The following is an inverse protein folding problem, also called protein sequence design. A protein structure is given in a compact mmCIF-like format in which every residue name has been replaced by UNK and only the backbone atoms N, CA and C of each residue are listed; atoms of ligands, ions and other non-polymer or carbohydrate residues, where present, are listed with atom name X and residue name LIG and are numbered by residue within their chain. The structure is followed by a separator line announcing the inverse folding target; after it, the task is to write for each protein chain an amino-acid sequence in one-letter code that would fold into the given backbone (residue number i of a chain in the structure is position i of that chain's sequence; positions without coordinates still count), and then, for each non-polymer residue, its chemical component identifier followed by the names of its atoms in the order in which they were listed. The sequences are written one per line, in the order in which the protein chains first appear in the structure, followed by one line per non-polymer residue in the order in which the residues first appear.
data_IF_755310791794
#
_entry.id   IF_755310791794
#
_cell.length_a   1.000
_cell.length_b   1.000
_cell.length_c   1.000
_cell.angle_alpha   90.00
_cell.angle_beta   90.00
_cell.angle_gamma   90.00
#
_symmetry.space_group_name_H-M   'P 1'
#
loop_
_entity.id
_entity.type
_entity.pdbx_description
1 polymer ?
#
# COMPACT_ATOMS: atom_id res chain seq x y z
N UNK A 1 -16.67 -1.37 -11.10
CA UNK A 1 -15.34 -0.79 -11.84
C UNK A 1 -14.19 -0.15 -11.35
N UNK A 2 -13.24 -0.43 -10.72
CA UNK A 2 -12.03 0.19 -9.92
C UNK A 2 -11.67 1.34 -11.05
N UNK A 3 -12.05 2.69 -10.92
CA UNK A 3 -11.52 3.54 -11.22
C UNK A 3 -10.06 3.94 -11.04
N UNK A 4 -9.14 2.94 -9.76
CA UNK A 4 -7.95 3.05 -9.96
C UNK A 4 -7.39 1.93 -10.43
N UNK A 5 -6.78 2.32 -11.93
CA UNK A 5 -6.03 1.41 -13.11
C UNK A 5 -4.78 2.24 -12.01
N UNK A 6 -4.00 1.84 -10.96
CA UNK A 6 -2.77 2.53 -10.41
C UNK A 6 -1.71 2.10 -11.74
N UNK A 7 -1.37 3.15 -12.13
CA UNK A 7 -0.60 2.77 -13.57
C UNK A 7 1.07 2.71 -12.18
N UNK A 8 1.25 1.86 -11.49
CA UNK A 8 2.64 1.34 -10.85
C UNK A 8 3.48 1.57 -11.72
N UNK A 9 3.88 1.49 -13.07
CA UNK A 9 4.97 2.07 -13.78
C UNK A 9 5.46 2.94 -14.07
N UNK A 10 4.61 4.10 -13.70
CA UNK A 10 4.85 5.60 -13.86
C UNK A 10 4.50 6.14 -12.42
N UNK A 11 4.16 5.66 -11.12
CA UNK A 11 3.47 6.95 -10.45
C UNK A 11 4.95 6.67 -9.36
N UNK A 12 5.61 5.56 -9.06
CA UNK A 12 6.94 6.06 -8.20
C UNK A 12 8.03 6.45 -8.68
N UNK A 13 8.10 6.89 -10.16
CA UNK A 13 9.40 7.54 -10.59
C UNK A 13 9.52 8.64 -10.05
N UNK A 14 10.86 8.95 -9.31
CA UNK A 14 11.52 10.14 -8.87
C UNK A 14 10.69 10.84 -8.05
N UNK A 15 9.93 10.33 -6.82
CA UNK A 15 9.56 10.69 -5.81
C UNK A 15 10.92 10.87 -4.51
N UNK A 16 10.62 12.07 -3.51
CA UNK A 16 10.82 12.16 -2.33
C UNK A 16 10.31 11.30 -1.48
N UNK A 17 10.73 9.89 -0.84
CA UNK A 17 10.59 9.66 0.03
C UNK A 17 10.75 10.01 1.26
N UNK A 18 9.81 9.73 2.02
CA UNK A 18 8.95 10.16 3.48
C UNK A 18 9.88 8.98 4.50
N UNK A 19 10.81 9.25 5.47
CA UNK A 19 11.30 8.38 6.54
C UNK A 19 10.89 8.74 7.59
N UNK A 20 10.53 7.39 8.19
CA UNK A 20 9.69 7.45 9.62
C UNK A 20 10.04 5.92 10.39
N UNK A 21 11.04 6.48 11.32
CA UNK A 21 11.88 5.66 11.25
C UNK A 21 11.67 4.73 12.46
N UNK A 22 10.31 4.83 12.91
CA UNK A 22 9.76 4.17 14.04
C UNK A 22 9.09 2.60 14.03
N UNK A 23 9.70 1.74 14.42
CA UNK A 23 9.27 -0.20 14.53
C UNK A 23 8.43 0.31 15.32
N UNK A 24 7.79 -1.49 14.89
CA UNK A 24 6.26 -2.00 15.46
C UNK A 24 5.11 -0.36 15.33
N UNK A 25 4.84 0.47 13.70
CA UNK A 25 4.01 0.31 13.61
C UNK A 25 2.63 0.06 13.04
N UNK A 26 1.82 -0.07 13.87
CA UNK A 26 0.55 -0.87 13.92
C UNK A 26 -0.41 -0.62 13.60
N UNK A 27 -1.32 -0.80 13.29
CA UNK A 27 -2.66 -0.69 12.52
C UNK A 27 -3.66 0.42 13.13
N UNK A 28 -3.59 1.05 14.47
CA UNK A 28 -3.79 1.90 15.24
C UNK A 28 -3.50 2.95 15.00
N UNK A 29 -2.13 2.96 15.24
CA UNK A 29 -0.80 4.23 14.50
C UNK A 29 -1.20 4.95 13.11
N UNK A 30 -1.86 3.71 11.94
CA UNK A 30 -1.52 4.38 11.01
C UNK A 30 -3.05 5.01 10.86
N UNK A 31 -4.34 4.21 11.61
CA UNK A 31 -5.17 4.73 10.93
C UNK A 31 -6.42 4.55 12.35
N UNK A 32 -6.63 5.51 13.67
CA UNK A 32 -7.33 5.23 14.56
C UNK A 32 -8.44 4.72 14.67
N UNK A 33 -9.18 3.80 15.50
CA UNK A 33 -10.26 2.79 15.72
C UNK A 33 -11.26 4.28 15.62
N UNK A 34 -11.22 5.05 15.75
CA UNK A 34 -12.84 6.19 15.57
C UNK A 34 -13.32 6.88 13.74
N UNK A 35 -11.49 6.61 13.65
CA UNK A 35 -11.79 6.57 11.79
C UNK A 35 -12.58 5.58 10.50
N UNK A 36 -13.33 4.22 11.91
CA UNK A 36 -13.13 2.94 10.90
C UNK A 36 -14.63 2.67 10.48
N UNK A 37 -15.29 3.64 11.08
CA UNK A 37 -16.93 3.71 10.97
C UNK A 37 -17.56 3.94 9.26
N UNK A 38 -16.67 4.34 8.76
CA UNK A 38 -16.47 4.55 7.02
C UNK A 38 -16.45 3.36 6.38
N UNK A 39 -17.26 2.94 5.07
CA UNK A 39 -16.87 2.11 3.89
C UNK A 39 -16.55 2.71 2.90
N UNK A 40 -16.25 3.76 3.03
CA UNK A 40 -15.95 4.51 1.75
C UNK A 40 -14.43 4.30 1.75
N UNK A 41 -13.52 3.86 0.83
CA UNK A 41 -11.89 4.00 0.60
C UNK A 41 -11.60 5.68 0.35
N UNK A 42 -12.26 6.45 0.21
CA UNK A 42 -11.85 8.21 0.46
C UNK A 42 -11.68 8.97 1.35
N UNK A 43 -10.96 9.74 1.50
CA UNK A 43 -11.82 10.47 2.92
C UNK A 43 -10.58 10.34 3.94
N UNK A 44 -10.17 9.27 3.75
CA UNK A 44 -8.71 8.86 5.28
C UNK A 44 -7.56 9.19 5.39
N UNK A 45 -6.88 9.84 3.69
CA UNK A 45 -5.51 10.45 3.70
C UNK A 45 -5.27 11.53 4.92
N UNK A 46 -6.50 12.25 4.95
CA UNK A 46 -6.71 13.32 6.10
C UNK A 46 -6.14 12.88 7.53
N UNK A 47 -6.75 11.65 7.84
CA UNK A 47 -6.67 10.68 9.03
C UNK A 47 -5.75 9.85 9.30
N UNK A 48 -4.54 9.79 8.13
CA UNK A 48 -3.56 8.87 8.04
C UNK A 48 -2.35 9.05 8.91
N UNK A 49 -2.08 8.33 9.82
CA UNK A 49 -1.11 8.88 11.29
C UNK A 49 -1.41 9.96 12.09
N UNK A 50 -3.17 9.75 12.44
CA UNK A 50 -3.83 10.91 13.07
C UNK A 50 -3.55 11.50 14.18
N UNK A 51 -3.36 10.45 15.31
CA UNK A 51 -1.98 11.04 16.62
C UNK A 51 -0.86 11.55 16.47
N UNK A 52 -0.57 11.16 15.68
CA UNK A 52 0.92 11.26 15.33
C UNK A 52 1.56 13.15 14.18
N UNK A 53 0.26 13.20 14.01
CA UNK A 53 0.35 14.82 12.57
C UNK A 53 -0.70 15.69 13.28
N UNK A 54 -1.42 15.12 14.74
CA UNK A 54 -1.90 16.50 15.03
C UNK A 54 -1.82 16.09 16.38
N UNK A 55 -1.55 17.38 17.05
CA UNK A 55 -1.83 17.68 18.72
C UNK A 55 -3.26 17.29 19.29
N UNK A 56 -3.54 17.97 20.25
CA UNK A 56 -4.70 17.21 21.04
C UNK A 56 -5.99 18.96 20.92
N UNK A 57 -5.36 19.59 20.30
CA UNK A 57 -6.13 20.39 19.83
C UNK A 57 -6.43 20.46 18.01
N UNK A 58 -6.10 19.43 17.32
CA UNK A 58 -6.15 19.38 15.98
C UNK A 58 -5.17 20.49 14.97
N UNK A 59 -4.23 20.83 15.95
CA UNK A 59 -3.14 21.40 14.88
C UNK A 59 -1.81 20.53 14.86
N UNK A 60 -1.08 20.74 13.40
CA UNK A 60 -0.51 20.20 12.69
C UNK A 60 1.26 20.26 13.53
N UNK A 61 1.45 19.05 14.06
CA UNK A 61 2.77 18.89 14.46
C UNK A 61 3.67 19.16 13.50
N UNK A 62 4.38 20.54 13.68
CA UNK A 62 5.01 20.49 12.51
C UNK A 62 6.10 19.65 12.64
N UNK A 63 7.21 18.75 13.47
CA UNK A 63 8.20 18.26 13.48
C UNK A 63 7.68 16.44 12.60
N UNK A 64 6.67 15.76 12.36
CA UNK A 64 6.15 15.29 12.38
C UNK A 64 6.61 15.28 10.60
N UNK A 65 6.72 14.06 9.68
CA UNK A 65 7.74 13.78 8.58
C UNK A 65 7.08 14.59 7.62
N UNK A 66 5.32 13.81 7.17
CA UNK A 66 4.64 14.00 6.57
C UNK A 66 3.58 15.45 6.71
N UNK A 67 3.91 15.93 7.83
CA UNK A 67 3.43 17.77 7.36
C UNK A 67 4.37 18.33 7.35
N UNK A 68 5.89 18.19 6.83
CA UNK A 68 6.67 19.02 6.18
C UNK A 68 7.33 18.99 5.14
N UNK A 69 6.94 19.52 4.23
CA UNK A 69 7.40 20.55 3.12
C UNK A 69 8.83 19.18 2.29
N UNK A 70 9.20 18.77 1.39
CA UNK A 70 8.35 18.15 0.50
C UNK A 70 7.95 17.06 0.74
N UNK A 71 7.26 16.40 2.15
CA UNK A 71 6.94 15.13 2.16
C UNK A 71 5.13 14.94 2.61
N UNK A 72 4.72 16.11 2.31
CA UNK A 72 3.45 16.07 2.25
C UNK A 72 2.81 15.57 1.08
N UNK A 73 3.32 15.14 -0.17
CA UNK A 73 3.02 15.14 -1.35
C UNK A 73 4.18 13.37 -1.84
N UNK A 74 4.62 12.62 -0.61
CA UNK A 74 5.44 11.71 -0.39
C UNK A 74 4.75 10.42 -1.61
N UNK A 75 5.10 10.03 -2.06
CA UNK A 75 4.47 8.27 -2.95
C UNK A 75 4.79 7.42 -2.34
N UNK A 76 6.38 7.36 -1.60
CA UNK A 76 7.31 6.40 -0.70
C UNK A 76 7.05 6.77 0.53
N UNK A 77 6.73 5.68 1.18
CA UNK A 77 7.27 5.59 2.92
C UNK A 77 8.03 4.53 3.13
N UNK A 78 9.60 5.17 3.79
CA UNK A 78 10.43 4.28 4.29
C UNK A 78 10.03 4.06 6.14
N UNK A 79 9.44 2.60 6.40
CA UNK A 79 9.50 2.59 7.67
C UNK A 79 10.15 1.75 8.43
N UNK A 80 10.29 1.57 9.64
CA UNK A 80 11.01 0.54 10.62
C UNK A 80 10.29 -0.47 10.62
N UNK A 81 11.17 -1.73 10.97
CA UNK A 81 10.39 -3.05 10.91
C UNK A 81 9.28 -3.17 11.39
N UNK A 82 8.43 -4.06 11.34
CA UNK A 82 7.60 -4.59 11.40
C UNK A 82 6.12 -4.14 11.30
N UNK A 83 6.01 -3.27 10.28
CA UNK A 83 5.15 -1.82 9.68
C UNK A 83 3.36 -3.22 9.56
N UNK A 84 2.57 -2.30 10.15
CA UNK A 84 1.14 -2.92 9.65
C UNK A 84 1.20 -3.82 11.00
N UNK A 85 1.48 -3.93 11.98
CA UNK A 85 1.02 -5.09 13.24
C UNK A 85 -0.18 -4.34 14.11
N UNK A 86 -0.43 -5.94 14.58
CA UNK A 86 -1.82 -5.02 15.60
C UNK A 86 -3.44 -5.97 14.67
N UNK A 87 -4.08 -5.51 15.03
CA UNK A 87 -5.57 -5.84 14.12
C UNK A 87 -5.35 -5.72 12.61
N UNK A 88 -5.98 -6.71 12.16
CA UNK A 88 -6.49 -6.55 10.72
C UNK A 88 -7.49 -5.74 10.10
N UNK A 89 -6.67 -4.55 9.37
CA UNK A 89 -7.87 -3.55 9.20
C UNK A 89 -7.50 -3.13 7.50
N UNK A 90 -8.13 -3.52 7.04
CA UNK A 90 -8.14 -2.52 5.46
C UNK A 90 -8.18 -0.99 5.35
N UNK A 91 -8.51 -0.49 6.75
CA UNK A 91 -8.44 1.02 6.37
C UNK A 91 -7.24 1.21 6.45
N UNK A 92 -6.14 0.43 6.94
CA UNK A 92 -4.52 1.07 7.29
C UNK A 92 -4.65 0.98 5.83
N UNK A 93 -4.59 0.51 4.89
CA UNK A 93 -4.03 0.70 3.56
C UNK A 93 -4.67 2.01 2.64
N UNK A 94 -5.75 1.84 3.11
CA UNK A 94 -6.94 2.61 2.02
C UNK A 94 -6.22 4.24 2.61
N UNK A 95 -6.33 4.72 3.94
CA UNK A 95 -5.29 5.73 4.40
C UNK A 95 -4.45 6.44 3.60
N UNK A 96 -3.38 4.98 3.64
CA UNK A 96 -1.67 5.40 2.72
C UNK A 96 -1.76 5.55 1.77
N UNK A 97 -2.75 5.19 0.96
CA UNK A 97 -3.39 5.24 -0.38
C UNK A 97 -4.38 6.45 -0.69
N UNK A 98 -4.83 6.79 -0.39
CA UNK A 98 -6.10 7.71 0.14
C UNK A 98 -5.37 9.29 0.19
N UNK A 99 -4.11 9.19 0.86
CA UNK A 99 -2.61 10.31 1.30
C UNK A 99 -2.12 10.27 -0.12
N UNK A 100 -1.96 9.49 -0.95
CA UNK A 100 -0.69 9.07 -2.03
C UNK A 100 0.08 8.67 -1.53
N UNK A 101 0.27 7.60 -0.32
CA UNK A 101 0.99 6.46 -0.47
C UNK A 101 1.14 5.34 -1.08
N UNK A 102 1.94 5.35 -2.62
CA UNK A 102 1.81 3.62 -2.99
C UNK A 102 2.67 3.06 -3.13
N UNK A 103 3.77 3.17 -2.58
CA UNK A 103 4.77 2.14 -1.95
C UNK A 103 5.16 2.34 -0.58
N UNK A 104 5.64 1.47 -0.05
CA UNK A 104 5.99 1.08 1.45
C UNK A 104 7.04 0.33 1.69
N UNK A 105 8.52 0.28 1.93
CA UNK A 105 9.58 -0.09 2.21
C UNK A 105 10.10 0.18 3.79
N UNK A 106 9.94 -0.95 4.18
CA UNK A 106 10.59 -1.75 5.51
C UNK A 106 11.11 -2.97 5.67
N UNK A 107 11.85 -3.15 6.53
CA UNK A 107 12.74 -4.76 7.18
C UNK A 107 11.84 -5.99 7.13
N UNK A 108 10.38 -5.39 7.15
CA UNK A 108 9.55 -6.27 7.53
C UNK A 108 8.02 -5.83 8.11
N UNK A 109 6.94 -6.71 8.03
CA UNK A 109 5.75 -6.47 7.97
C UNK A 109 5.02 -7.77 8.37
N UNK A 110 3.93 -6.95 9.36
CA UNK A 110 2.71 -8.51 9.52
C UNK A 110 2.26 -8.55 8.34
N UNK A 111 2.00 -9.99 8.42
CA UNK A 111 1.39 -10.27 7.06
C UNK A 111 0.17 -10.33 6.63
N UNK A 112 -0.75 -9.88 7.12
CA UNK A 112 -2.27 -9.52 7.16
C UNK A 112 -1.91 -8.13 6.45
N UNK A 113 -1.49 -7.50 6.94
CA UNK A 113 -1.32 -6.32 6.43
C UNK A 113 -0.38 -5.80 5.00
N UNK A 114 0.45 -6.81 5.05
CA UNK A 114 1.49 -6.98 3.97
C UNK A 114 0.60 -7.67 2.60
N UNK A 115 -0.26 -8.34 3.02
CA UNK A 115 -1.08 -9.35 1.80
C UNK A 115 -2.40 -7.56 1.56
N UNK A 116 -2.51 -7.15 2.44
CA UNK A 116 -3.99 -6.57 2.19
C UNK A 116 -3.46 -5.13 1.65
N UNK A 117 -2.30 -4.67 1.38
CA UNK A 117 -1.46 -3.85 0.31
C UNK A 117 -1.87 -4.24 -0.49
N UNK A 118 -1.55 -5.63 -1.37
CA UNK A 118 -1.57 -5.78 -2.97
C UNK A 118 -3.06 -5.64 -3.11
N UNK A 119 -3.97 -6.21 -1.83
CA UNK A 119 -5.46 -5.85 -2.82
C UNK A 119 -5.80 -4.64 -3.15
N UNK A 120 -5.16 -3.59 -2.63
CA UNK A 120 -5.38 -2.00 -2.28
C UNK A 120 -4.58 -1.12 -3.22
N UNK A 121 -3.41 -1.95 -4.03
CA UNK A 121 -2.88 -1.65 -4.62
C UNK A 121 -1.26 -1.01 -4.29
N UNK A 122 -1.19 -0.60 -3.62
CA UNK A 122 0.33 -0.48 -2.44
C UNK A 122 1.08 -1.64 -2.59
N UNK A 123 2.27 -1.44 -2.51
CA UNK A 123 4.00 -1.90 -3.07
C UNK A 123 4.12 -2.13 -1.84
N UNK A 124 4.60 -3.38 -0.90
CA UNK A 124 5.28 -3.48 0.31
C UNK A 124 6.22 -4.14 -0.52
N UNK A 125 7.33 -3.45 0.17
CA UNK A 125 8.95 -3.74 -0.61
C UNK A 125 9.68 -4.10 0.87
N UNK A 126 10.18 -5.61 0.82
CA UNK A 126 10.62 -5.87 2.36
C UNK A 126 12.41 -5.73 1.28
N UNK A 127 13.50 -5.36 2.50
CA UNK A 127 14.50 -5.36 2.41
C UNK A 127 15.49 -5.07 3.87
N UNK A 128 16.81 -5.17 3.57
CA UNK A 128 17.51 -5.21 4.52
C UNK A 128 17.59 -3.99 5.34
N UNK A 129 17.96 -4.19 6.89
CA UNK A 129 18.27 -2.61 7.74
C UNK A 129 19.25 -1.67 7.05
N UNK A 130 20.14 -2.33 6.73
CA UNK A 130 20.95 -1.66 6.03
C UNK A 130 21.30 -1.23 4.59
N UNK A 131 20.49 -1.89 3.92
CA UNK A 131 19.69 -1.06 2.21
C UNK A 131 18.79 -0.10 2.96
N UNK A 132 17.91 -0.29 3.59
CA UNK A 132 17.09 0.92 4.34
C UNK A 132 18.12 2.33 4.83
N UNK A 133 18.89 2.22 5.68
CA UNK A 133 20.17 2.65 5.95
C UNK A 133 20.60 3.93 4.64
N UNK A 134 20.74 3.14 3.53
CA UNK A 134 21.28 3.52 2.63
C UNK A 134 20.25 4.69 1.90
N UNK A 135 19.08 4.22 1.83
CA UNK A 135 17.73 4.95 1.00
C UNK A 135 17.33 5.95 1.80
N UNK A 136 17.13 6.30 3.35
CA UNK A 136 16.54 6.96 4.19
C UNK A 136 17.67 7.94 3.87
N UNK A 137 19.29 8.07 3.85
CA UNK A 137 20.03 9.15 3.68
C UNK A 137 19.01 9.79 2.50
N UNK A 138 18.58 9.61 1.19
CA UNK A 138 18.00 10.11 -0.02
C UNK A 138 16.98 10.99 0.74
N UNK A 139 16.05 10.35 1.66
CA UNK A 139 15.05 11.00 2.11
C UNK A 139 15.16 12.74 2.95
N UNK A 140 16.88 11.85 3.78
CA UNK A 140 17.38 13.35 4.49
C UNK A 140 17.76 14.32 3.97
N UNK A 141 18.10 13.92 2.52
CA UNK A 141 18.55 15.25 1.98
C UNK A 141 17.50 15.54 1.04
N UNK A 142 16.51 14.98 1.06
CA UNK A 142 15.24 15.62 -0.35
C UNK A 142 15.59 14.73 -1.89
N UNK A 143 16.51 13.83 -1.77
CA UNK A 143 16.55 13.52 -2.91
C UNK A 143 15.66 12.48 -3.55
N UNK A 144 15.34 12.17 -4.79
CA UNK A 144 14.34 11.25 -4.99
C UNK A 144 15.02 9.99 -5.50
N UNK A 145 13.78 9.40 -4.96
CA UNK A 145 14.21 7.55 -5.97
C UNK A 145 13.11 7.04 -6.66
N UNK A 146 13.68 6.20 -7.33
CA UNK A 146 12.54 5.45 -8.01
C UNK A 146 12.22 3.99 -7.74
N UNK A 147 10.67 3.79 -8.06
CA UNK A 147 10.81 1.94 -7.87
C UNK A 147 10.45 1.74 -9.43
N UNK A 148 11.27 0.56 -9.88
CA UNK A 148 11.29 0.16 -10.86
C UNK A 148 10.30 -1.45 -10.91
N UNK A 149 8.85 -1.77 -10.84
CA UNK A 149 8.43 -2.76 -10.51
C UNK A 149 8.53 -4.02 -11.53
N UNK A 150 8.55 -3.55 -12.83
CA UNK A 150 9.28 -4.32 -13.75
C UNK A 150 10.55 -5.17 -13.73
N UNK A 151 11.69 -4.46 -13.42
CA UNK A 151 12.95 -5.09 -13.16
C UNK A 151 13.07 -5.39 -11.41
N UNK A 152 11.78 -4.88 -11.11
CA UNK A 152 12.18 -5.19 -8.97
C UNK A 152 13.05 -4.66 -8.74
N UNK A 153 13.31 -3.46 -9.03
CA UNK A 153 14.61 -2.50 -8.30
C UNK A 153 14.34 -1.03 -8.01
N UNK A 154 15.23 -0.88 -6.74
CA UNK A 154 14.64 0.62 -6.10
C UNK A 154 15.77 1.57 -6.72
N UNK A 155 15.87 2.68 -7.33
CA UNK A 155 17.05 3.51 -8.23
C UNK A 155 17.01 4.43 -7.27
N UNK A 156 18.36 5.09 -7.20
CA UNK A 156 18.28 6.09 -5.92
C UNK A 156 20.40 6.60 -6.14
N UNK A 157 20.34 7.78 -7.22
CA UNK A 157 21.65 8.23 -7.75
C UNK A 157 22.02 7.34 -8.63
N UNK A 158 23.10 6.67 -9.00
CA UNK A 158 24.16 5.53 -9.33
C UNK A 158 24.23 4.67 -8.85
N UNK A 159 23.25 4.20 -7.88
CA UNK A 159 22.74 3.26 -7.00
C UNK A 159 21.43 2.45 -7.66
N UNK A 160 21.46 1.22 -7.16
CA UNK A 160 20.36 0.43 -7.36
C UNK A 160 20.45 -0.91 -6.13
N UNK A 161 19.15 -1.34 -5.61
CA UNK A 161 18.55 -2.43 -4.90
C UNK A 161 17.54 -2.78 -5.48
N UNK A 162 17.70 -4.33 -5.62
CA UNK A 162 16.77 -5.63 -6.00
C UNK A 162 15.84 -5.79 -5.05
N UNK A 163 15.02 -6.18 -4.89
CA UNK A 163 13.59 -6.53 -4.44
C UNK A 163 13.30 -7.88 -5.02
N UNK A 164 12.51 -8.89 -4.10
CA UNK A 164 11.68 -10.26 -4.32
C UNK A 164 10.42 -9.58 -4.34
N UNK A 165 9.84 -9.96 -5.06
CA UNK A 165 7.63 -10.11 -5.22
C UNK A 165 7.52 -11.46 -5.72
N UNK A 166 6.60 -11.99 -5.21
CA UNK A 166 6.31 -12.82 -6.00
C UNK A 166 5.60 -12.50 -7.20
N UNK A 167 5.63 -13.24 -8.37
CA UNK A 167 4.95 -13.19 -9.65
C UNK A 167 3.36 -12.92 -9.70
N UNK A 168 2.77 -13.73 -8.94
CA UNK A 168 0.98 -13.47 -9.11
C UNK A 168 0.65 -12.05 -8.37
N UNK A 169 1.24 -11.74 -7.22
CA UNK A 169 1.58 -10.44 -7.04
C UNK A 169 1.49 -9.45 -7.66
N UNK A 170 3.01 -9.49 -8.20
CA UNK A 170 3.66 -8.27 -8.87
C UNK A 170 2.60 -8.35 -10.63
N UNK A 171 1.83 -9.15 -11.07
CA UNK A 171 0.83 -9.25 -12.29
C UNK A 171 -0.63 -8.77 -11.80
N UNK A 172 -0.62 -8.46 -10.58
CA UNK A 172 -2.10 -8.15 -9.73
C UNK A 172 -1.69 -6.65 -9.97
N UNK A 173 -0.28 -6.13 -9.40
CA UNK A 173 -0.43 -4.79 -9.43
C UNK A 173 0.27 -3.65 -10.48
N UNK A 174 0.67 -4.39 -11.56
CA UNK A 174 0.99 -3.98 -12.49
C UNK A 174 -0.11 -3.91 -13.77
N UNK A 175 -1.26 -4.65 -14.05
CA UNK A 175 -2.39 -4.94 -14.30
C UNK A 175 -3.71 -4.17 -13.44
N UNK A 176 -3.28 -3.91 -12.25
CA UNK A 176 -4.86 -3.71 -11.52
C UNK A 176 -6.02 -4.51 -10.89
N UNK A 177 -5.12 -5.19 -11.32
CA UNK A 177 -6.61 -6.84 -10.75
C UNK A 177 -6.59 -6.77 -9.29
N UNK A 178 -7.53 -6.79 -9.03
CA UNK A 178 -8.35 -7.25 -8.04
C UNK A 178 -9.24 -8.81 -7.74
N UNK A 179 -9.36 -9.31 -6.52
CA UNK A 179 -9.87 -10.13 -6.16
C UNK A 179 -11.27 -10.05 -7.30
N UNK A 180 -11.87 -9.20 -7.22
CA UNK A 180 -13.27 -9.07 -8.79
C UNK A 180 -12.83 -9.39 -9.99
N UNK A 181 -11.42 -8.22 -10.16
CA UNK A 181 -11.14 -8.49 -11.55
C UNK A 181 -10.26 -10.25 -11.75
N UNK A 182 -9.79 -10.50 -11.30
CA UNK A 182 -9.19 -11.73 -11.11
C UNK A 182 -10.69 -13.30 -10.87
N UNK A 183 -11.63 -12.71 -10.64
CA UNK A 183 -12.61 -13.49 -11.19
C UNK A 183 -13.34 -13.68 -12.19
N UNK A 184 -13.83 -12.23 -12.90
CA UNK A 184 -14.11 -12.03 -14.11
C UNK A 184 -13.05 -12.54 -15.62
N UNK A 185 -11.70 -12.62 -15.14
CA UNK A 185 -10.74 -13.45 -15.95
C UNK A 185 -11.40 -14.98 -16.38
N UNK A 186 -12.08 -15.17 -15.11
CA UNK A 186 -12.97 -16.77 -15.16
C UNK A 186 -14.21 -16.75 -15.95
N UNK A 187 -14.68 -15.81 -16.10
CA UNK A 187 -16.57 -15.86 -16.23
C UNK A 187 -16.61 -16.88 -17.06
N UNK A 188 -15.69 -17.18 -18.27
CA UNK A 188 -16.11 -18.03 -18.78
C UNK A 188 -16.72 -19.42 -18.17
N UNK A 189 -15.69 -19.76 -17.69
CA UNK A 189 -15.27 -20.96 -16.09
C UNK A 189 -16.63 -21.42 -15.53
N UNK A 190 -16.72 -20.09 -14.67
CA UNK A 190 -18.32 -19.63 -14.07
C UNK A 190 -19.39 -20.07 -14.79
N UNK A 191 -19.83 -19.37 -15.87
CA UNK A 191 -20.66 -19.70 -16.51
C UNK A 191 -21.05 -20.64 -16.87
N UNK A 192 -19.82 -21.46 -17.17
CA UNK A 192 -20.33 -23.23 -18.20
C UNK A 192 -20.82 -23.73 -16.52
N UNK A 193 -19.96 -23.88 -15.75
CA UNK A 193 -20.55 -24.39 -13.62
C UNK A 193 -21.62 -23.84 -13.61
N UNK A 194 -22.02 -22.65 -13.77
CA UNK A 194 -23.26 -22.39 -13.51
C UNK A 194 -24.08 -23.00 -14.53
N UNK A 195 -24.69 -23.29 -15.75
CA UNK A 195 -25.32 -23.83 -16.39
C UNK A 195 -25.23 -25.32 -15.79
N UNK A 196 -24.57 -25.93 -15.76
CA UNK A 196 -24.18 -27.24 -15.39
C UNK A 196 -24.72 -27.53 -14.07
N UNK A 197 -24.81 -26.57 -12.92
CA UNK A 197 -25.15 -26.94 -12.23
C UNK A 197 -26.83 -26.37 -11.95
N UNK A 198 -27.21 -25.94 -12.43
CA UNK A 198 -28.79 -25.68 -13.02
C UNK A 198 -29.39 -26.94 -13.66
N UNK A 199 -28.35 -27.60 -14.69
CA UNK A 199 -29.09 -28.36 -14.85
C UNK A 199 -29.11 -29.53 -13.99
N UNK A 200 -28.01 -30.14 -12.88
CA UNK A 200 -27.58 -31.14 -12.32
C UNK A 200 -28.92 -30.77 -11.05
N UNK A 201 -28.84 -29.78 -10.42
CA UNK A 201 -29.36 -29.13 -9.60
C UNK A 201 -30.40 -27.76 -9.49
N UNK A 202 -31.46 -27.60 -10.11
CA UNK A 202 -32.29 -26.82 -10.23
C UNK A 202 -33.03 -26.43 -9.26
N UNK A 203 -32.83 -27.00 -8.21
CA UNK A 203 -33.73 -26.63 -7.00
C UNK A 203 -32.41 -25.41 -6.13
N UNK A 204 -31.86 -24.64 -6.81
CA UNK A 204 -30.41 -24.30 -5.97
C UNK A 204 -31.34 -22.97 -6.37
N UNK A 205 -31.85 -22.54 -8.15
CA UNK A 205 -32.19 -21.10 -8.66
C UNK A 205 -33.45 -21.26 -8.45
N UNK A 206 -34.21 -21.76 -7.66
CA UNK A 206 -35.79 -21.16 -8.25
C UNK A 206 -35.90 -20.92 -6.52
N UNK A 207 -36.15 -19.42 -6.61
CA UNK A 207 -36.47 -18.82 -5.88
C UNK A 207 -38.21 -18.61 -6.16
#
# INVERSE_FOLDING_TARGET
QLKYKVEFANQASGSIPAYLPIVNIDTDMIIPKQFLKTIKRTGLGKNLFFEMRYDVNGNKISDFILNKDPYTSAKILIAGKNFGCGSSREHAPWALLDFGITCVISSSYADIFYNNCFKNGILPITISEDQIKQISDYSNRKEKISINLPDQKIVFGNNEIKFEIDEFKKKCLMEGLDDIALSLEKSDKIVSFEEKLKSTKPWIFND
#
